data_IF_194555515218
#
_entry.id   IF_194555515218
#
_cell.length_a   1.000
_cell.length_b   1.000
_cell.length_c   1.000
_cell.angle_alpha   90.00
_cell.angle_beta   90.00
_cell.angle_gamma   90.00
#
_symmetry.space_group_name_H-M   'P 1'
#
loop_
_entity.id
_entity.type
_entity.pdbx_description
1 polymer ?
#
# COMPACT_ATOMS: atom_id res chain seq x y z
N UNK A 1 -44.17 90.21 -51.68
CA UNK A 1 -43.49 89.52 -53.14
C UNK A 1 -43.65 88.04 -52.97
N UNK A 2 -43.90 87.04 -53.78
CA UNK A 2 -44.25 86.56 -55.24
C UNK A 2 -42.60 86.45 -55.16
N UNK A 3 -42.42 85.02 -55.32
CA UNK A 3 -42.31 84.03 -56.75
C UNK A 3 -41.39 82.88 -56.17
N UNK A 4 -41.48 81.42 -56.26
CA UNK A 4 -42.56 80.11 -56.96
C UNK A 4 -42.33 79.07 -56.49
N UNK A 5 -42.93 77.88 -57.38
CA UNK A 5 -42.82 76.94 -56.88
C UNK A 5 -41.65 76.03 -58.29
N UNK A 6 -40.53 74.88 -58.00
CA UNK A 6 -40.78 73.86 -58.70
C UNK A 6 -39.68 72.89 -58.28
N UNK A 7 -39.93 71.70 -57.42
CA UNK A 7 -40.86 70.45 -58.56
C UNK A 7 -40.20 70.11 -59.73
N UNK A 8 -39.58 68.82 -59.10
CA UNK A 8 -40.03 67.59 -59.95
C UNK A 8 -39.80 66.56 -59.39
N UNK A 9 -40.29 64.85 -59.94
CA UNK A 9 -41.10 64.20 -59.20
C UNK A 9 -40.17 62.87 -60.07
N UNK A 10 -40.19 61.55 -59.26
CA UNK A 10 -40.08 60.36 -59.80
C UNK A 10 -38.99 59.83 -61.23
N UNK A 11 -38.74 58.54 -61.08
CA UNK A 11 -38.74 57.90 -62.29
C UNK A 11 -37.19 57.66 -62.36
N UNK A 12 -35.86 57.35 -62.42
CA UNK A 12 -35.08 56.56 -63.02
C UNK A 12 -34.77 55.39 -61.86
N UNK A 13 -35.44 54.30 -62.88
CA UNK A 13 -35.96 53.16 -62.46
C UNK A 13 -35.06 52.03 -62.54
N UNK A 14 -34.98 51.17 -61.41
CA UNK A 14 -34.20 50.03 -61.08
C UNK A 14 -32.62 49.68 -61.19
N UNK A 15 -31.83 49.27 -60.62
CA UNK A 15 -31.18 48.21 -60.22
C UNK A 15 -31.72 47.61 -58.81
N UNK A 16 -31.35 46.11 -58.99
CA UNK A 16 -31.45 45.57 -57.61
C UNK A 16 -31.53 45.53 -56.38
N UNK A 17 -33.11 45.65 -55.78
CA UNK A 17 -33.97 44.51 -55.16
C UNK A 17 -33.08 43.82 -53.56
N UNK A 18 -33.50 44.73 -52.65
CA UNK A 18 -34.07 43.88 -51.16
C UNK A 18 -32.63 43.87 -49.78
N UNK A 19 -33.29 44.55 -49.08
CA UNK A 19 -33.30 44.32 -47.46
C UNK A 19 -33.17 45.68 -46.88
N UNK A 20 -33.93 45.85 -45.71
CA UNK A 20 -34.16 44.97 -44.00
C UNK A 20 -34.96 45.57 -43.28
N UNK A 21 -35.86 44.73 -42.86
CA UNK A 21 -36.92 45.12 -41.26
C UNK A 21 -36.50 43.86 -40.55
N UNK A 22 -37.34 44.16 -39.14
CA UNK A 22 -35.93 44.64 -38.00
C UNK A 22 -35.53 43.84 -37.16
N UNK A 23 -34.68 43.90 -35.89
CA UNK A 23 -34.61 43.27 -34.81
C UNK A 23 -33.36 43.51 -33.62
N UNK A 24 -33.16 44.41 -33.03
CA UNK A 24 -32.27 44.18 -31.98
C UNK A 24 -33.08 44.22 -30.05
N UNK A 25 -32.94 42.70 -29.89
CA UNK A 25 -33.30 42.30 -28.77
C UNK A 25 -32.29 41.69 -28.16
N UNK A 26 -31.41 42.25 -26.85
CA UNK A 26 -30.09 41.86 -26.59
C UNK A 26 -30.36 40.65 -25.64
N UNK A 27 -30.17 39.62 -25.99
CA UNK A 27 -30.39 38.41 -24.75
C UNK A 27 -29.19 38.39 -23.77
N UNK A 28 -29.47 38.19 -22.68
CA UNK A 28 -29.12 38.20 -21.75
C UNK A 28 -28.75 36.53 -20.93
N UNK A 29 -28.80 35.33 -21.43
CA UNK A 29 -28.29 34.61 -20.91
C UNK A 29 -27.40 33.99 -21.19
N UNK A 30 -26.19 33.70 -21.68
CA UNK A 30 -24.99 33.31 -21.39
C UNK A 30 -24.19 32.72 -20.29
N UNK A 31 -23.96 34.14 -19.13
CA UNK A 31 -23.29 33.96 -18.21
C UNK A 31 -23.82 33.41 -17.40
N UNK A 32 -25.16 33.10 -17.25
CA UNK A 32 -26.14 32.17 -16.32
C UNK A 32 -25.71 30.72 -16.48
N UNK A 33 -25.68 30.41 -18.17
CA UNK A 33 -25.15 28.71 -17.97
C UNK A 33 -23.69 28.41 -17.67
N UNK A 34 -22.87 29.32 -18.05
CA UNK A 34 -21.67 28.99 -17.50
C UNK A 34 -21.34 28.66 -16.20
N UNK A 35 -21.93 30.04 -15.34
CA UNK A 35 -21.58 29.83 -14.01
C UNK A 35 -22.44 28.49 -13.46
N UNK A 36 -23.82 27.98 -14.05
CA UNK A 36 -24.26 26.81 -13.85
C UNK A 36 -23.20 25.34 -13.91
N UNK A 37 -23.04 25.36 -15.20
CA UNK A 37 -21.70 24.23 -15.56
C UNK A 37 -20.83 24.43 -14.47
N UNK A 38 -20.28 25.26 -14.17
CA UNK A 38 -19.08 25.18 -13.20
C UNK A 38 -19.35 24.78 -11.54
N UNK A 39 -20.26 25.25 -11.06
CA UNK A 39 -21.13 24.52 -9.98
C UNK A 39 -21.49 23.49 -10.00
N UNK A 40 -21.59 22.44 -11.29
CA UNK A 40 -21.85 21.40 -12.02
C UNK A 40 -20.97 20.32 -11.75
N UNK A 41 -20.03 20.82 -12.19
CA UNK A 41 -18.38 20.53 -12.48
C UNK A 41 -17.57 20.18 -10.96
N UNK A 42 -18.01 21.20 -10.13
CA UNK A 42 -17.93 21.19 -8.37
C UNK A 42 -18.31 20.33 -8.37
N UNK A 43 -19.91 20.26 -8.19
CA UNK A 43 -20.36 18.80 -7.69
C UNK A 43 -20.20 17.65 -7.55
N UNK A 44 -19.64 17.22 -9.16
CA UNK A 44 -19.04 16.38 -9.73
C UNK A 44 -17.94 15.93 -9.26
N UNK A 45 -17.18 16.59 -9.14
CA UNK A 45 -15.83 15.88 -8.52
C UNK A 45 -15.73 16.21 -7.21
N UNK A 46 -16.66 16.80 -6.22
CA UNK A 46 -16.85 16.83 -4.85
C UNK A 46 -17.01 15.02 -4.33
N UNK A 47 -18.20 14.89 -5.33
CA UNK A 47 -19.02 13.24 -5.54
C UNK A 47 -17.87 12.43 -5.49
N UNK A 48 -16.98 12.76 -6.57
CA UNK A 48 -15.94 11.81 -7.17
C UNK A 48 -14.58 11.56 -5.99
N UNK A 49 -14.88 12.67 -5.06
CA UNK A 49 -14.00 12.93 -3.96
C UNK A 49 -14.75 11.87 -2.75
N UNK A 50 -15.70 12.19 -2.57
CA UNK A 50 -16.46 11.11 -1.38
C UNK A 50 -16.60 10.02 -1.76
N UNK A 51 -16.56 9.68 -3.34
CA UNK A 51 -16.59 8.47 -3.59
C UNK A 51 -15.15 7.54 -3.49
N UNK A 52 -14.14 8.20 -3.50
CA UNK A 52 -13.00 7.32 -3.63
C UNK A 52 -12.24 7.49 -2.14
N UNK A 53 -12.50 8.78 -1.66
CA UNK A 53 -12.84 8.17 0.35
C UNK A 53 -13.44 7.08 1.01
N UNK A 54 -14.69 7.08 0.17
CA UNK A 54 -15.73 5.64 0.63
C UNK A 54 -15.04 4.10 0.33
N UNK A 55 -14.86 3.86 -1.12
CA UNK A 55 -14.11 3.26 -2.05
C UNK A 55 -13.03 2.98 -2.82
N UNK A 56 -11.88 3.09 -1.34
CA UNK A 56 -10.58 3.38 -2.24
C UNK A 56 -10.25 1.99 -3.27
N UNK A 57 -9.28 2.53 -3.82
CA UNK A 57 -9.12 1.22 -4.96
C UNK A 57 -7.81 1.05 -4.89
N UNK A 58 -6.75 1.26 -4.05
CA UNK A 58 -5.07 0.79 -3.47
C UNK A 58 -4.39 1.17 -4.36
N UNK A 59 -4.49 2.37 -5.47
CA UNK A 59 -3.66 3.13 -6.22
C UNK A 59 -2.83 3.87 -5.12
N UNK A 60 -1.31 4.36 -5.91
CA UNK A 60 -0.48 5.42 -5.24
C UNK A 60 -1.34 6.63 -4.62
N UNK A 61 -2.16 7.28 -5.68
CA UNK A 61 -2.88 8.16 -5.82
C UNK A 61 -4.51 8.36 -4.95
N UNK A 62 -4.99 7.08 -4.58
CA UNK A 62 -6.29 6.16 -4.33
C UNK A 62 -6.15 5.19 -3.18
N UNK A 63 -4.96 5.44 -2.30
CA UNK A 63 -4.32 4.42 -0.96
C UNK A 63 -5.86 3.86 -0.11
N UNK A 64 -5.55 2.53 0.13
CA UNK A 64 -6.55 1.91 1.13
C UNK A 64 -5.63 2.05 2.82
N UNK A 65 -6.38 2.06 3.26
CA UNK A 65 -5.77 2.32 5.08
C UNK A 65 -4.66 1.04 4.98
N UNK A 66 -5.38 -0.29 4.75
CA UNK A 66 -5.09 -1.88 4.77
C UNK A 66 -5.92 -2.65 4.18
N UNK A 67 -5.18 -3.28 3.48
CA UNK A 67 -5.80 -4.58 2.43
C UNK A 67 -7.00 -4.89 2.81
N UNK A 68 -7.31 -5.40 4.88
CA UNK A 68 -8.85 -5.93 5.07
C UNK A 68 -10.31 -4.85 4.42
N UNK A 69 -9.37 -3.82 4.75
CA UNK A 69 -10.20 -2.50 4.17
C UNK A 69 -10.40 -2.06 2.93
N UNK A 70 -9.65 -2.46 2.12
CA UNK A 70 -9.78 -2.55 0.46
C UNK A 70 -10.97 -3.99 -0.19
N UNK A 71 -10.37 -5.02 0.60
CA UNK A 71 -11.65 -6.30 0.50
C UNK A 71 -12.86 -5.89 1.05
N UNK A 72 -13.26 -5.33 2.03
CA UNK A 72 -14.38 -4.68 2.56
C UNK A 72 -15.12 -3.91 1.93
N UNK A 73 -14.93 -3.08 0.33
CA UNK A 73 -15.37 -1.98 -0.52
C UNK A 73 -16.24 -2.44 -1.12
N UNK A 74 -16.98 -3.24 -1.46
CA UNK A 74 -17.60 -4.52 -2.39
C UNK A 74 -17.56 -4.91 -3.55
N UNK A 75 -15.88 -4.88 -3.44
CA UNK A 75 -15.40 -4.71 -4.58
C UNK A 75 -14.29 -6.32 -4.94
N UNK A 76 -14.85 -7.02 -6.20
CA UNK A 76 -14.04 -8.16 -7.18
C UNK A 76 -12.66 -7.70 -7.04
N UNK A 77 -11.63 -7.95 -5.73
CA UNK A 77 -10.24 -7.55 -5.82
C UNK A 77 -9.88 -8.92 -5.93
N UNK A 78 -8.69 -8.92 -6.01
CA UNK A 78 -7.77 -10.26 -6.21
C UNK A 78 -6.14 -10.38 -6.26
N UNK A 79 -5.75 -11.25 -5.30
CA UNK A 79 -4.29 -11.10 -4.48
C UNK A 79 -3.54 -10.43 -5.70
N UNK A 80 -2.52 -9.53 -4.99
CA UNK A 80 -1.55 -8.33 -5.61
C UNK A 80 -0.93 -7.61 -5.39
N UNK A 81 -0.45 -6.38 -5.80
CA UNK A 81 0.35 -5.38 -5.27
C UNK A 81 -0.47 -4.26 -5.37
N UNK A 82 -0.34 -3.52 -4.27
CA UNK A 82 -1.71 -2.33 -3.48
C UNK A 82 -0.24 -1.37 -3.06
N UNK A 83 -1.02 -0.05 -2.62
CA UNK A 83 -0.73 0.78 -2.50
C UNK A 83 -1.78 1.06 -0.62
N UNK A 84 -1.10 1.46 0.55
CA UNK A 84 -1.72 1.55 1.50
C UNK A 84 -1.23 3.12 2.42
N UNK A 85 -2.06 3.40 2.99
CA UNK A 85 -1.66 4.54 3.97
C UNK A 85 -2.40 4.33 5.22
N UNK A 86 -1.85 3.45 6.05
CA UNK A 86 -2.42 3.03 7.83
C UNK A 86 -2.72 3.88 8.73
N UNK A 87 -1.54 5.43 8.55
CA UNK A 87 -1.79 6.68 9.74
C UNK A 87 -2.93 7.61 9.18
N UNK A 88 -3.59 7.46 8.02
CA UNK A 88 -4.52 8.27 7.39
C UNK A 88 -3.81 9.82 7.35
N UNK A 89 -2.94 10.82 6.36
CA UNK A 89 -2.22 11.54 6.58
C UNK A 89 -1.88 12.24 5.19
N UNK A 90 -0.45 12.79 4.73
CA UNK A 90 -0.08 13.04 3.74
C UNK A 90 0.41 12.28 2.72
N UNK A 91 -0.47 11.18 1.84
CA UNK A 91 -0.05 10.57 0.98
C UNK A 91 1.19 10.37 0.21
N UNK A 92 2.19 11.08 0.46
CA UNK A 92 3.84 11.54 0.48
C UNK A 92 4.39 9.90 1.10
N UNK A 93 3.79 9.84 2.05
CA UNK A 93 4.27 8.30 2.68
C UNK A 93 3.78 7.13 3.27
N UNK A 94 2.80 7.43 1.69
CA UNK A 94 2.37 5.62 1.24
C UNK A 94 3.26 4.68 0.88
N UNK A 95 2.90 3.14 1.07
CA UNK A 95 3.88 2.16 0.67
C UNK A 95 3.36 1.39 -0.06
N UNK A 96 3.97 0.43 -0.89
CA UNK A 96 3.48 -0.51 -1.74
C UNK A 96 3.51 -1.71 -0.62
N UNK A 97 2.59 -2.92 -1.01
CA UNK A 97 2.27 -3.67 -0.02
C UNK A 97 1.22 -4.96 -0.99
N UNK A 98 1.96 -6.36 -0.78
CA UNK A 98 1.30 -7.49 -1.22
C UNK A 98 0.29 -7.76 -0.07
N UNK A 99 -1.49 -7.39 -1.13
CA UNK A 99 -2.39 -8.12 -0.26
C UNK A 99 -2.55 -9.37 -0.77
N UNK A 100 -3.27 -10.30 0.26
CA UNK A 100 -3.56 -11.68 -0.07
C UNK A 100 -5.03 -11.47 0.44
N UNK A 101 -6.14 -11.26 -0.67
CA UNK A 101 -6.99 -11.35 -0.15
C UNK A 101 -8.17 -12.66 0.20
N UNK A 102 -7.17 -13.71 -0.46
CA UNK A 102 -7.33 -15.07 -0.30
C UNK A 102 -7.58 -15.43 0.92
N UNK A 103 -6.10 -14.84 1.75
CA UNK A 103 -5.88 -14.97 3.33
C UNK A 103 -6.88 -14.07 4.10
N UNK A 104 -8.05 -13.46 3.42
CA UNK A 104 -8.71 -12.61 4.25
C UNK A 104 -8.49 -11.22 4.61
N UNK A 105 -7.80 -10.66 3.32
CA UNK A 105 -6.85 -9.15 3.55
C UNK A 105 -5.67 -9.10 3.94
N UNK A 106 -5.08 -10.30 4.28
CA UNK A 106 -3.68 -9.71 5.18
C UNK A 106 -2.52 -8.74 4.53
N UNK A 107 -2.30 -7.87 4.79
CA UNK A 107 -1.35 -6.60 4.32
C UNK A 107 0.17 -7.64 5.01
N UNK A 108 0.84 -7.26 3.43
CA UNK A 108 2.30 -8.36 3.65
C UNK A 108 3.20 -7.08 3.31
N UNK A 109 4.31 -6.76 4.37
CA UNK A 109 5.17 -5.99 3.70
C UNK A 109 6.46 -6.77 3.25
N UNK A 110 7.07 -6.95 2.33
CA UNK A 110 7.92 -7.44 1.85
C UNK A 110 9.86 -6.78 2.15
N UNK A 111 10.40 -7.58 2.47
CA UNK A 111 11.75 -7.10 2.57
C UNK A 111 12.30 -6.17 1.75
N UNK A 112 13.28 -5.21 1.57
CA UNK A 112 14.22 -4.00 0.39
C UNK A 112 14.90 -5.44 -0.57
N UNK A 113 15.02 -6.25 0.42
CA UNK A 113 16.09 -7.94 0.07
C UNK A 113 15.89 -8.95 1.00
N UNK A 114 15.67 -9.89 0.04
CA UNK A 114 15.52 -11.40 1.43
C UNK A 114 17.12 -11.50 2.18
N UNK A 115 18.01 -10.66 1.82
CA UNK A 115 19.34 -10.81 2.92
C UNK A 115 19.06 -9.73 4.40
N UNK A 116 18.35 -8.91 3.98
CA UNK A 116 17.85 -7.63 4.91
C UNK A 116 16.55 -7.32 5.54
N UNK A 117 16.66 -7.37 6.98
CA UNK A 117 15.97 -7.08 8.05
C UNK A 117 15.41 -5.37 7.64
N UNK A 118 15.54 -5.25 6.41
CA UNK A 118 14.62 -3.76 6.17
C UNK A 118 13.39 -3.74 5.54
N UNK A 119 12.23 -3.08 5.67
CA UNK A 119 10.80 -3.14 5.05
C UNK A 119 10.80 -1.73 4.04
N UNK A 120 11.70 -0.90 4.26
CA UNK A 120 11.45 0.16 3.41
C UNK A 120 10.34 0.97 4.33
N UNK A 121 9.47 0.51 4.99
CA UNK A 121 8.51 1.29 5.30
C UNK A 121 9.24 2.06 7.38
N UNK A 122 8.24 3.35 7.17
CA UNK A 122 8.69 4.66 8.63
C UNK A 122 8.25 3.30 9.75
N UNK A 123 8.47 3.15 11.00
CA UNK A 123 7.98 3.01 12.45
C UNK A 123 6.91 3.45 12.70
N UNK A 124 6.13 4.96 12.35
CA UNK A 124 5.41 5.08 12.83
C UNK A 124 4.12 4.87 11.67
N UNK A 125 3.90 4.44 10.35
CA UNK A 125 3.27 2.85 9.43
C UNK A 125 3.04 2.04 9.96
N UNK A 126 3.99 1.09 10.22
CA UNK A 126 4.61 0.05 10.92
C UNK A 126 3.67 0.20 12.59
N UNK A 127 3.65 0.97 13.19
CA UNK A 127 2.17 1.25 14.33
C UNK A 127 0.99 1.50 14.17
N UNK A 128 1.16 1.81 12.80
CA UNK A 128 -0.61 1.86 12.60
C UNK A 128 -0.82 0.71 12.00
N UNK A 129 -0.18 -0.15 11.35
CA UNK A 129 -0.56 -1.23 10.96
C UNK A 129 -0.96 -2.42 12.56
N UNK A 130 0.05 -2.25 13.37
CA UNK A 130 -0.43 -2.91 14.74
C UNK A 130 -1.47 -2.63 15.49
N UNK A 131 -1.88 -0.88 15.25
CA UNK A 131 -3.35 -0.66 15.43
C UNK A 131 -4.40 -1.21 15.03
N UNK A 132 -4.40 -1.79 13.83
CA UNK A 132 -5.37 -2.12 12.61
C UNK A 132 -5.31 -3.61 12.45
N UNK A 133 -4.70 -4.56 13.04
CA UNK A 133 -4.80 -5.93 12.92
C UNK A 133 -4.72 -6.62 14.00
N UNK A 134 -5.26 -7.72 14.48
CA UNK A 134 -5.24 -8.59 15.35
C UNK A 134 -4.09 -9.86 15.47
N UNK A 135 -3.50 -10.14 14.31
CA UNK A 135 -2.71 -11.02 13.90
C UNK A 135 -1.23 -10.71 13.12
N UNK A 136 -0.39 -10.96 13.28
CA UNK A 136 0.55 -11.02 12.42
C UNK A 136 1.34 -12.53 12.49
N UNK A 137 2.07 -12.58 10.96
CA UNK A 137 3.16 -13.88 10.67
C UNK A 137 3.91 -13.26 9.82
N UNK A 138 5.30 -13.71 10.07
CA UNK A 138 6.53 -13.59 9.33
C UNK A 138 7.60 -15.49 9.20
N UNK A 139 8.19 -15.19 8.62
CA UNK A 139 8.54 -16.39 7.98
C UNK A 139 10.49 -16.37 7.85
N UNK A 140 11.17 -17.01 8.21
CA UNK A 140 12.51 -17.00 8.25
C UNK A 140 13.04 -17.86 7.04
N UNK A 141 14.10 -18.62 6.92
CA UNK A 141 14.85 -19.35 6.10
C UNK A 141 16.07 -19.34 7.01
N UNK A 142 16.67 -20.04 7.23
CA UNK A 142 18.14 -20.07 7.73
C UNK A 142 18.64 -21.25 7.01
N UNK A 143 19.55 -20.66 6.19
CA UNK A 143 20.98 -21.59 4.97
C UNK A 143 21.74 -21.71 5.78
N UNK A 144 22.26 -23.08 6.13
CA UNK A 144 23.46 -23.04 7.18
C UNK A 144 24.32 -24.29 6.55
N UNK A 145 25.58 -24.63 6.88
CA UNK A 145 26.67 -25.52 6.49
C UNK A 145 27.82 -25.72 8.13
N UNK A 146 27.76 -26.67 8.09
CA UNK A 146 28.11 -27.54 8.61
C UNK A 146 28.03 -27.06 10.63
N UNK A 147 26.40 -26.61 10.33
CA UNK A 147 26.14 -25.95 12.15
C UNK A 147 25.07 -25.76 12.31
N UNK A 148 24.06 -26.21 13.54
CA UNK A 148 22.82 -26.14 13.99
C UNK A 148 22.38 -24.07 13.73
N UNK A 149 21.11 -24.43 13.21
CA UNK A 149 20.64 -22.97 13.60
C UNK A 149 19.40 -23.11 14.75
N UNK A 150 18.69 -23.93 15.11
CA UNK A 150 18.36 -24.06 16.12
C UNK A 150 18.25 -24.93 17.10
N UNK A 151 18.60 -26.80 17.12
CA UNK A 151 19.12 -27.64 17.74
C UNK A 151 20.41 -27.80 17.59
N UNK A 152 21.25 -28.32 18.28
CA UNK A 152 22.38 -28.99 18.18
C UNK A 152 21.98 -30.71 19.16
N UNK A 153 21.94 -31.40 18.45
CA UNK A 153 21.78 -32.89 18.97
C UNK A 153 22.93 -33.32 19.18
N UNK A 154 23.92 -33.02 19.42
CA UNK A 154 25.78 -33.49 19.50
C UNK A 154 26.16 -32.55 20.99
N UNK A 155 25.53 -32.05 21.02
CA UNK A 155 25.76 -30.82 22.52
C UNK A 155 25.20 -31.17 23.36
N UNK A 156 25.89 -31.07 24.82
CA UNK A 156 25.20 -31.55 26.41
C UNK A 156 24.18 -30.25 26.64
N UNK A 157 24.14 -29.37 25.76
CA UNK A 157 23.31 -28.03 26.30
C UNK A 157 22.63 -27.97 24.72
N UNK A 158 21.39 -28.18 24.17
CA UNK A 158 21.17 -28.71 23.09
C UNK A 158 20.86 -26.90 21.94
N UNK A 159 20.78 -26.19 22.56
CA UNK A 159 20.11 -24.85 21.92
C UNK A 159 21.28 -23.88 22.40
N UNK A 160 22.41 -24.30 22.50
CA UNK A 160 23.87 -23.14 23.13
C UNK A 160 24.06 -22.48 21.98
N UNK A 161 24.02 -23.17 20.64
CA UNK A 161 24.65 -22.52 19.22
C UNK A 161 23.28 -22.05 18.37
N UNK A 162 21.73 -21.96 19.14
CA UNK A 162 20.84 -21.79 18.71
C UNK A 162 20.65 -20.43 18.33
N UNK A 163 20.39 -19.41 17.15
CA UNK A 163 19.66 -18.44 16.68
C UNK A 163 18.32 -17.47 17.77
N UNK A 164 18.64 -16.71 18.25
CA UNK A 164 17.63 -15.80 19.09
C UNK A 164 17.21 -14.53 18.03
N UNK A 165 15.66 -14.04 18.02
CA UNK A 165 15.23 -13.37 17.10
C UNK A 165 14.30 -12.25 17.99
N UNK A 166 14.98 -10.95 17.90
CA UNK A 166 14.40 -9.87 18.32
C UNK A 166 13.20 -9.50 18.17
N UNK A 167 12.10 -9.10 18.41
CA UNK A 167 10.63 -9.19 17.95
C UNK A 167 10.64 -6.72 18.09
N UNK A 168 9.72 -6.86 17.81
CA UNK A 168 9.78 -5.34 17.14
C UNK A 168 9.62 -4.56 18.40
N UNK A 169 8.91 -4.89 19.74
CA UNK A 169 8.52 -4.01 20.73
C UNK A 169 10.21 -4.99 21.75
N UNK A 170 11.14 -5.34 21.15
CA UNK A 170 12.22 -5.67 21.73
C UNK A 170 12.55 -7.00 23.14
N UNK A 171 11.70 -8.05 22.69
CA UNK A 171 11.31 -8.94 23.65
C UNK A 171 12.25 -10.18 22.61
N UNK A 172 12.37 -11.12 23.09
CA UNK A 172 13.22 -12.33 22.41
C UNK A 172 12.60 -13.23 22.13
N UNK A 173 12.60 -13.86 20.77
CA UNK A 173 12.11 -15.25 20.50
C UNK A 173 13.65 -15.91 20.73
N UNK A 174 13.27 -17.19 21.13
CA UNK A 174 14.73 -17.97 21.60
C UNK A 174 13.93 -19.46 22.24
N UNK A 175 14.63 -20.95 22.18
CA UNK A 175 14.35 -22.05 22.54
C UNK A 175 13.97 -22.38 23.73
N UNK A 176 13.38 -22.16 24.04
CA UNK A 176 12.74 -23.20 25.27
C UNK A 176 11.91 -21.75 25.83
N UNK A 177 11.73 -20.98 25.66
CA UNK A 177 11.25 -19.55 25.58
C UNK A 177 9.91 -19.14 25.61
N UNK A 178 8.95 -18.41 26.44
CA UNK A 178 7.39 -18.31 26.46
C UNK A 178 7.06 -18.30 24.95
N UNK A 179 8.25 -17.28 24.14
CA UNK A 179 8.07 -17.21 22.66
C UNK A 179 9.03 -17.56 21.92
N UNK A 180 8.77 -19.04 21.74
CA UNK A 180 9.22 -19.76 20.88
C UNK A 180 8.92 -19.82 20.10
N UNK A 181 9.55 -19.75 18.47
CA UNK A 181 8.70 -19.65 17.40
C UNK A 181 8.51 -21.18 16.60
N UNK A 182 7.75 -21.30 15.95
CA UNK A 182 7.23 -22.41 15.22
C UNK A 182 8.27 -23.06 14.03
N UNK A 183 9.58 -23.95 14.31
CA UNK A 183 10.28 -24.65 13.65
C UNK A 183 9.48 -25.34 12.62
N UNK A 184 9.35 -25.18 11.10
CA UNK A 184 8.47 -25.83 10.22
C UNK A 184 9.62 -26.82 9.61
N UNK A 185 11.17 -26.71 9.31
CA UNK A 185 11.84 -27.58 9.07
C UNK A 185 13.04 -27.33 9.68
N UNK A 186 14.00 -28.49 10.32
CA UNK A 186 15.39 -28.16 10.90
C UNK A 186 16.14 -29.08 9.83
N UNK A 187 17.12 -29.26 9.04
CA UNK A 187 18.05 -29.62 8.35
C UNK A 187 19.28 -28.80 8.74
N UNK A 188 19.54 -27.88 9.73
CA UNK A 188 20.32 -27.83 10.24
C UNK A 188 21.64 -28.34 11.13
N UNK A 189 20.65 -29.38 12.11
CA UNK A 189 21.62 -30.56 12.67
C UNK A 189 22.22 -31.73 11.92
N UNK A 190 22.43 -31.75 10.32
CA UNK A 190 23.09 -32.78 9.83
C UNK A 190 24.60 -32.00 9.64
N UNK A 191 26.00 -32.44 9.60
CA UNK A 191 26.74 -31.57 9.57
C UNK A 191 27.89 -32.82 8.90
N UNK A 192 27.65 -32.46 7.15
CA UNK A 192 27.67 -33.34 6.03
C UNK A 192 28.58 -33.06 5.05
N UNK A 193 29.02 -31.72 5.43
CA UNK A 193 29.66 -30.71 4.23
C UNK A 193 28.71 -30.20 3.05
N UNK A 194 27.03 -30.10 3.30
CA UNK A 194 26.21 -29.37 2.33
C UNK A 194 25.24 -28.63 2.92
N UNK A 195 25.12 -28.10 2.48
CA UNK A 195 24.15 -27.02 2.45
C UNK A 195 22.72 -27.67 3.06
N UNK A 196 22.16 -27.15 4.27
CA UNK A 196 21.11 -27.08 4.72
C UNK A 196 20.10 -25.94 5.09
N UNK A 197 19.17 -26.64 5.75
CA UNK A 197 18.19 -25.21 6.20
C UNK A 197 17.30 -25.07 7.30
N UNK A 198 16.75 -24.32 8.42
CA UNK A 198 15.99 -24.75 8.95
C UNK A 198 15.04 -23.34 8.92
N UNK A 199 13.81 -23.63 8.68
CA UNK A 199 12.40 -22.86 8.13
C UNK A 199 11.99 -22.04 10.04
N UNK A 200 11.87 -20.54 10.24
CA UNK A 200 11.03 -20.54 11.09
C UNK A 200 9.59 -20.16 10.48
N UNK A 201 8.60 -20.07 11.71
CA UNK A 201 7.24 -19.68 11.50
C UNK A 201 7.28 -18.34 12.70
N UNK A 202 7.12 -17.26 12.28
CA UNK A 202 6.67 -16.84 13.61
C UNK A 202 4.94 -16.28 13.27
N UNK A 203 4.17 -16.45 14.67
CA UNK A 203 3.08 -16.54 14.38
C UNK A 203 2.26 -15.64 15.53
N UNK A 204 1.92 -14.40 15.72
CA UNK A 204 1.40 -13.79 16.99
C UNK A 204 0.14 -13.22 17.23
N UNK A 205 -0.11 -13.10 18.11
CA UNK A 205 -1.53 -12.17 18.18
C UNK A 205 -0.95 -11.11 19.04
N UNK A 206 0.34 -10.75 19.49
CA UNK A 206 0.53 -9.55 20.18
C UNK A 206 1.67 -9.34 18.86
N UNK A 207 0.97 -8.30 17.88
CA UNK A 207 1.36 -7.85 16.84
C UNK A 207 2.31 -6.79 16.72
N UNK A 208 2.37 -6.64 17.77
CA UNK A 208 3.62 -5.70 18.53
C UNK A 208 5.06 -6.33 18.31
N UNK A 209 5.21 -7.83 18.50
CA UNK A 209 6.36 -8.72 18.22
C UNK A 209 6.86 -8.58 17.14
N UNK A 210 6.02 -8.55 15.58
CA UNK A 210 6.70 -8.21 14.32
C UNK A 210 6.64 -6.74 13.53
N UNK A 211 7.36 -7.01 12.73
CA UNK A 211 8.73 -7.58 12.51
C UNK A 211 10.02 -7.97 13.38
N UNK A 212 10.60 -8.93 12.99
CA UNK A 212 11.65 -9.34 13.51
C UNK A 212 12.67 -8.69 13.32
N UNK A 213 13.47 -7.81 13.86
CA UNK A 213 14.13 -6.22 13.97
C UNK A 213 15.81 -6.73 13.70
N UNK A 214 16.18 -8.08 14.17
CA UNK A 214 17.40 -8.58 14.52
C UNK A 214 17.61 -9.73 14.76
N UNK A 215 18.58 -10.55 14.26
CA UNK A 215 18.93 -11.71 14.32
C UNK A 215 20.01 -12.07 15.58
N UNK A 216 20.06 -12.45 16.69
CA UNK A 216 21.32 -12.83 17.34
C UNK A 216 21.53 -13.86 17.30
N UNK A 217 23.20 -13.94 17.20
CA UNK A 217 24.07 -15.59 17.01
C UNK A 217 25.18 -15.65 18.80
N UNK A 218 24.50 -15.85 19.38
CA UNK A 218 25.14 -15.96 20.16
C UNK A 218 26.71 -16.46 20.74
N UNK A 219 26.37 -17.60 20.42
CA UNK A 219 27.82 -18.77 20.48
C UNK A 219 27.55 -19.33 19.17
N UNK A 220 28.10 -19.01 18.10
CA UNK A 220 28.01 -19.69 16.81
C UNK A 220 29.42 -21.03 16.97
N UNK A 221 28.73 -21.76 16.01
CA UNK A 221 29.92 -22.79 15.78
C UNK A 221 31.06 -22.86 15.01
N UNK A 222 32.26 -23.10 15.75
CA UNK A 222 33.55 -23.18 14.86
C UNK A 222 33.23 -23.62 13.45
N UNK A 223 34.09 -23.21 12.66
CA UNK A 223 33.95 -23.31 11.32
C UNK A 223 32.58 -23.53 10.36
N UNK A 224 31.64 -23.26 10.71
CA UNK A 224 30.25 -22.95 10.57
C UNK A 224 29.83 -21.63 9.66
N UNK A 225 28.84 -22.15 8.59
CA UNK A 225 28.36 -20.85 8.02
C UNK A 225 26.76 -20.80 7.65
N UNK A 226 26.87 -19.66 7.43
CA UNK A 226 25.18 -18.87 7.88
C UNK A 226 25.15 -17.95 6.72
N UNK A 227 23.74 -18.14 6.07
CA UNK A 227 23.04 -16.91 4.99
C UNK A 227 21.40 -17.00 5.50
N UNK A 228 21.02 -16.05 5.73
CA UNK A 228 19.90 -15.84 6.15
C UNK A 228 18.93 -15.28 4.94
N UNK A 229 18.25 -15.61 5.10
CA UNK A 229 16.95 -15.26 4.25
C UNK A 229 15.44 -14.94 4.55
N UNK A 230 14.97 -13.98 4.35
CA UNK A 230 13.86 -13.36 5.48
C UNK A 230 12.66 -12.74 4.54
N UNK A 231 11.70 -13.62 4.89
CA UNK A 231 10.43 -13.63 4.17
C UNK A 231 9.33 -12.32 4.34
N UNK A 232 8.01 -11.82 4.00
CA UNK A 232 7.25 -10.89 4.43
C UNK A 232 6.91 -11.10 5.49
N UNK A 233 6.63 -9.87 6.08
CA UNK A 233 6.10 -9.67 7.37
C UNK A 233 4.44 -9.67 6.98
N UNK A 234 3.26 -10.14 7.44
CA UNK A 234 2.59 -10.34 6.97
C UNK A 234 0.95 -9.61 8.14
N UNK A 235 0.39 -8.70 8.73
CA UNK A 235 -0.56 -8.23 9.40
C UNK A 235 -2.28 -8.42 8.93
N UNK A 236 -2.81 -9.28 9.75
CA UNK A 236 -4.31 -9.25 9.63
C UNK A 236 -5.45 -8.41 10.66
#
# INVERSE_FOLDING_TARGET
MSMLRQGYSSEDVKTFVKSSSPQHMHDSGLPILEQNMEIIKALHYLNTLIQSIKNPIGTKENPARICRDLMNCDQKVSDGIFWVDPNLGCSSDTFEVYCNFTSGGQTCLKPVSSSKLDFGVDRTQINFLHLLSSEAAQALTVHCLDGPAWDDPVENLPHRHALRFRAFNGRLFEPGGLLAPTVLHDGCQVQDGTWRRTEFLFLVYDVQQLPIVEVLHTEPKEGARYHLEFGPVCFL
#
